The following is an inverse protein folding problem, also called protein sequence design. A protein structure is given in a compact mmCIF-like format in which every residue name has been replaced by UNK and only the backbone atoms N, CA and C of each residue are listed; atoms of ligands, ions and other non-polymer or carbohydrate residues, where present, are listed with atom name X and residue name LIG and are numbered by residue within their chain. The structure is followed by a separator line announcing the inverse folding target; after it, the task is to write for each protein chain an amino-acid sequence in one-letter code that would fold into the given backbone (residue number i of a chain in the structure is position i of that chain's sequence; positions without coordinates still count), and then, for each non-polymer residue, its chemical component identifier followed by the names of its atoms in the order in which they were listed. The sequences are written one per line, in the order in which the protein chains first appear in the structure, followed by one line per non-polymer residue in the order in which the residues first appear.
data_IF_431742266662
#
_entry.id   IF_431742266662
#
_cell.length_a   1.000
_cell.length_b   1.000
_cell.length_c   1.000
_cell.angle_alpha   90.00
_cell.angle_beta   90.00
_cell.angle_gamma   90.00
#
_symmetry.space_group_name_H-M   'P 1'
#
loop_
_entity.id
_entity.type
_entity.pdbx_description
1 polymer ?
#
# COMPACT_ATOMS: atom_id res chain seq x y z
N UNK A 1 7.63 3.73 19.50
CA UNK A 1 7.89 5.18 19.91
C UNK A 1 7.28 6.34 18.21
N UNK A 2 8.06 5.65 17.44
CA UNK A 2 8.52 6.34 16.15
C UNK A 2 7.25 6.43 15.33
N UNK A 3 6.19 4.75 15.37
CA UNK A 3 5.37 4.31 14.28
C UNK A 3 4.23 5.10 14.96
N UNK A 4 3.98 5.63 16.21
CA UNK A 4 3.05 6.32 16.60
C UNK A 4 3.18 7.88 15.62
N UNK A 5 3.80 8.27 15.68
CA UNK A 5 4.11 9.89 15.03
C UNK A 5 4.15 10.02 13.32
N UNK A 6 3.94 8.52 13.08
CA UNK A 6 4.15 8.10 11.63
C UNK A 6 3.94 9.29 10.23
N UNK A 7 2.40 9.77 11.00
CA UNK A 7 1.91 10.64 9.78
C UNK A 7 2.37 11.96 9.67
N UNK A 8 2.84 12.32 11.20
CA UNK A 8 3.88 13.94 11.59
C UNK A 8 4.85 13.60 11.33
N UNK A 9 5.73 12.50 11.53
CA UNK A 9 7.21 12.63 10.71
C UNK A 9 7.04 13.07 9.50
N UNK A 10 5.92 11.91 8.20
CA UNK A 10 6.17 12.56 6.74
C UNK A 10 5.65 13.76 6.44
N UNK A 11 4.45 14.41 7.48
CA UNK A 11 4.06 15.28 6.78
C UNK A 11 5.38 16.94 7.19
N UNK A 12 6.44 16.45 8.45
CA UNK A 12 7.19 17.17 8.51
C UNK A 12 8.38 16.87 7.41
N UNK A 13 9.00 15.96 7.23
CA UNK A 13 9.69 15.75 6.27
C UNK A 13 9.39 15.99 4.87
N UNK A 14 8.26 16.08 4.35
CA UNK A 14 7.61 16.84 2.93
C UNK A 14 7.53 18.27 3.59
N UNK A 15 7.60 19.18 4.52
CA UNK A 15 7.61 20.47 4.88
C UNK A 15 8.31 20.73 4.57
N UNK A 16 9.90 20.33 5.15
CA UNK A 16 11.19 20.23 5.08
C UNK A 16 11.55 19.48 3.59
N UNK A 17 11.37 19.12 3.07
CA UNK A 17 11.63 18.91 1.43
C UNK A 17 11.46 20.10 0.44
N UNK A 18 9.79 20.42 0.55
CA UNK A 18 9.75 21.81 0.18
C UNK A 18 10.49 22.88 0.39
N UNK A 19 10.94 23.22 1.62
CA UNK A 19 11.47 24.42 1.93
C UNK A 19 13.37 23.90 1.52
N UNK A 20 13.31 22.83 1.41
CA UNK A 20 15.23 22.48 1.58
C UNK A 20 14.86 21.52 0.44
N UNK A 21 14.63 21.42 -0.73
CA UNK A 21 14.81 20.26 -1.44
C UNK A 21 16.22 19.63 -1.70
N UNK A 22 17.31 19.82 -1.59
CA UNK A 22 18.58 19.62 -1.87
C UNK A 22 19.08 19.12 -0.83
N UNK A 23 18.21 18.76 0.36
CA UNK A 23 18.66 17.96 1.43
C UNK A 23 17.95 16.11 1.23
N UNK A 24 17.26 16.54 0.16
CA UNK A 24 16.39 15.03 -0.72
C UNK A 24 16.54 14.78 -1.59
N UNK A 25 16.91 15.23 -2.28
CA UNK A 25 17.11 14.77 -4.09
C UNK A 25 18.20 14.05 -4.12
N UNK A 26 19.40 13.70 -3.01
CA UNK A 26 20.26 12.97 -2.97
C UNK A 26 19.89 11.37 -2.91
N UNK A 27 18.13 11.57 -2.13
CA UNK A 27 18.08 10.26 -1.82
C UNK A 27 17.50 9.40 -2.86
N UNK A 28 17.52 10.01 -4.31
CA UNK A 28 16.68 9.43 -5.55
C UNK A 28 17.49 8.04 -5.47
N UNK A 29 18.73 7.56 -5.81
CA UNK A 29 19.33 6.55 -6.30
C UNK A 29 18.97 5.48 -4.92
N UNK A 30 18.35 5.96 -3.91
CA UNK A 30 17.98 5.08 -2.90
C UNK A 30 16.78 4.59 -2.66
N UNK A 31 15.48 5.19 -3.45
CA UNK A 31 13.96 4.74 -3.54
C UNK A 31 14.09 3.44 -3.57
N UNK A 32 14.21 2.37 -4.52
CA UNK A 32 14.39 1.17 -4.90
C UNK A 32 15.04 0.61 -3.54
N UNK A 33 16.43 0.41 -3.32
CA UNK A 33 16.90 0.37 -2.21
C UNK A 33 16.45 -0.06 -0.78
N UNK A 34 15.70 1.59 -0.25
CA UNK A 34 14.89 1.68 0.51
C UNK A 34 13.68 1.02 -0.24
N UNK A 35 12.61 0.50 -0.68
CA UNK A 35 11.56 -0.42 -0.79
C UNK A 35 12.10 -1.59 -0.51
N UNK A 36 13.06 -2.37 -1.42
CA UNK A 36 13.49 -3.48 -0.91
C UNK A 36 14.05 -3.63 0.41
N UNK A 37 14.44 -2.76 1.37
CA UNK A 37 14.70 -3.19 2.58
C UNK A 37 13.05 -2.94 3.43
N UNK A 38 11.98 -2.36 3.19
CA UNK A 38 10.80 -2.39 3.47
C UNK A 38 10.23 -3.45 2.98
N UNK A 39 10.33 -4.53 2.28
CA UNK A 39 9.89 -5.48 1.58
C UNK A 39 10.82 -7.02 1.98
N UNK A 40 12.31 -6.59 2.84
CA UNK A 40 12.80 -7.82 3.45
C UNK A 40 11.87 -7.74 4.91
N UNK A 41 12.06 -6.49 5.44
CA UNK A 41 11.06 -6.74 6.57
C UNK A 41 10.39 -7.68 6.72
N UNK A 42 8.97 -7.10 5.62
CA UNK A 42 8.25 -7.48 5.36
C UNK A 42 8.52 -9.73 5.45
N UNK A 43 8.84 -9.88 4.60
CA UNK A 43 9.71 -10.87 4.31
C UNK A 43 9.90 -11.69 5.89
N UNK A 44 10.56 -11.48 6.43
CA UNK A 44 10.89 -11.54 7.90
C UNK A 44 9.79 -11.85 8.58
N UNK A 45 8.55 -11.08 8.94
CA UNK A 45 7.35 -10.81 9.70
C UNK A 45 6.33 -11.85 9.13
N UNK A 46 6.47 -12.32 7.79
CA UNK A 46 5.32 -13.32 6.92
C UNK A 46 5.11 -14.80 8.06
N UNK A 47 4.33 -14.98 8.47
CA UNK A 47 4.01 -16.60 8.72
C UNK A 47 3.39 -17.25 8.25
N UNK A 48 3.99 -18.58 8.01
CA UNK A 48 3.55 -19.75 7.14
C UNK A 48 1.85 -20.73 7.63
N UNK A 49 1.99 -20.22 9.34
CA UNK A 49 0.58 -19.96 9.58
C UNK A 49 -0.51 -19.41 9.42
N UNK A 50 -0.34 -18.11 8.87
CA UNK A 50 -1.24 -17.01 8.43
C UNK A 50 -1.92 -17.82 7.21
N UNK A 51 -0.54 -17.45 6.21
CA UNK A 51 -0.80 -18.29 4.88
C UNK A 51 -1.77 -19.81 5.26
N UNK A 52 -1.66 -20.33 5.61
CA UNK A 52 -2.13 -21.95 5.64
C UNK A 52 -3.87 -21.34 6.26
N UNK A 53 -3.58 -20.74 7.28
CA UNK A 53 -4.98 -20.34 7.71
C UNK A 53 -6.29 -19.41 6.81
N UNK A 54 -5.19 -18.64 5.84
CA UNK A 54 -5.59 -18.17 4.49
C UNK A 54 -6.63 -19.07 3.50
N UNK A 55 -5.92 -19.87 3.09
CA UNK A 55 -6.07 -21.36 2.34
C UNK A 55 -7.86 -21.85 2.76
N UNK A 56 -7.76 -21.98 4.65
CA UNK A 56 -9.19 -22.17 5.27
C UNK A 56 -10.55 -21.21 4.99
N UNK A 57 -10.22 -20.04 4.21
CA UNK A 57 -11.73 -18.90 4.25
C UNK A 57 -10.82 -18.69 3.33
N UNK A 58 -11.36 -19.50 1.27
CA UNK A 58 -11.09 -19.16 0.19
C UNK A 58 -12.15 -18.02 -0.28
N UNK A 59 -13.76 -17.78 0.07
CA UNK A 59 -14.63 -17.13 0.09
C UNK A 59 -13.97 -15.50 0.22
N UNK A 60 -13.70 -15.04 1.47
CA UNK A 60 -13.41 -13.78 1.74
C UNK A 60 -12.00 -13.30 1.00
N UNK A 61 -11.12 -14.15 1.22
CA UNK A 61 -9.89 -13.92 0.67
C UNK A 61 -9.93 -13.24 -0.69
N UNK A 62 -10.43 -14.82 -1.91
CA UNK A 62 -10.34 -14.30 -3.30
C UNK A 62 -11.62 -13.01 -3.38
N UNK A 63 -12.43 -12.78 -2.61
CA UNK A 63 -13.12 -11.73 -2.54
C UNK A 63 -12.40 -10.42 -2.51
N UNK A 64 -11.57 -10.31 -1.54
CA UNK A 64 -10.65 -9.29 -0.94
C UNK A 64 -9.44 -8.76 -2.78
N UNK A 65 -8.79 -9.93 -2.64
CA UNK A 65 -7.82 -9.95 -4.08
C UNK A 65 -8.62 -9.62 -5.09
N UNK A 66 -10.18 -9.89 -5.57
CA UNK A 66 -10.32 -9.24 -6.57
C UNK A 66 -10.94 -7.90 -6.29
N UNK A 67 -11.67 -7.57 -5.56
CA UNK A 67 -11.95 -6.43 -5.06
C UNK A 67 -10.51 -5.35 -4.95
N UNK A 68 -9.54 -6.00 -4.96
CA UNK A 68 -8.17 -4.81 -4.30
C UNK A 68 -7.94 -4.60 -6.39
N UNK A 69 -8.00 -5.61 -6.93
CA UNK A 69 -7.28 -5.32 -8.03
C UNK A 69 -8.49 -4.96 -9.45
N UNK A 70 -9.52 -5.09 -8.64
CA UNK A 70 -10.36 -4.58 -9.54
C UNK A 70 -11.09 -3.53 -9.31
N UNK A 71 -11.15 -2.95 -8.13
CA UNK A 71 -11.46 -1.32 -7.60
C UNK A 71 -10.84 -0.57 -7.76
N UNK A 72 -10.14 -1.08 -6.98
CA UNK A 72 -8.41 0.65 -6.98
C UNK A 72 -7.74 0.43 -8.24
N UNK A 73 -7.62 0.36 -9.32
CA UNK A 73 -6.74 0.55 -10.86
C UNK A 73 -8.01 1.38 -11.60
N UNK A 74 -9.31 0.50 -11.48
CA UNK A 74 -10.44 1.36 -12.27
C UNK A 74 -11.04 2.81 -11.77
N UNK A 75 -10.52 2.67 -10.39
CA UNK A 75 -11.31 3.80 -9.83
C UNK A 75 -10.20 4.90 -10.14
N UNK A 76 -8.75 4.77 -10.19
CA UNK A 76 -7.64 5.16 -10.09
C UNK A 76 -7.58 5.50 -11.90
N UNK A 77 -8.00 5.35 -12.34
CA UNK A 77 -8.28 5.46 -13.96
C UNK A 77 -9.26 6.78 -14.40
N UNK A 78 -10.55 5.94 -13.43
CA UNK A 78 -12.29 6.99 -14.06
C UNK A 78 -11.91 8.42 -12.95
N UNK A 79 -10.96 8.45 -11.71
CA UNK A 79 -10.27 9.49 -11.64
C UNK A 79 -9.48 10.47 -12.70
N UNK A 80 -8.73 9.82 -12.93
CA UNK A 80 -7.39 10.53 -14.18
C UNK A 80 -8.13 11.17 -15.03
N UNK A 81 -9.19 9.87 -15.80
CA UNK A 81 -9.61 10.58 -16.75
C UNK A 81 -11.31 11.53 -16.42
N UNK A 82 -11.89 11.73 -15.23
CA UNK A 82 -12.81 12.37 -14.90
C UNK A 82 -12.18 13.78 -14.73
N UNK A 83 -10.73 13.93 -13.97
CA UNK A 83 -10.47 15.45 -13.74
C UNK A 83 -9.39 15.61 -14.50
N UNK A 84 -9.29 15.17 -16.01
CA UNK A 84 -8.07 15.38 -17.05
C UNK A 84 -6.36 15.48 -16.78
N UNK A 85 -6.29 14.91 -15.11
CA UNK A 85 -5.25 14.57 -14.77
C UNK A 85 -3.91 14.80 -15.50
N UNK A 86 -2.89 15.27 -15.91
CA UNK A 86 -1.74 15.07 -16.55
C UNK A 86 -0.96 13.89 -16.84
N UNK A 87 -0.69 13.58 -17.97
CA UNK A 87 -0.44 12.16 -17.92
C UNK A 87 0.65 11.36 -17.22
N UNK A 88 1.37 12.23 -16.64
CA UNK A 88 1.89 11.09 -15.68
C UNK A 88 1.66 11.24 -14.42
N UNK A 89 0.87 11.98 -13.73
CA UNK A 89 0.00 11.93 -12.77
C UNK A 89 -1.19 11.12 -12.65
N UNK A 90 -1.89 10.65 -14.19
CA UNK A 90 -2.87 9.68 -14.27
C UNK A 90 -2.06 8.51 -14.21
N UNK A 91 -0.99 8.06 -14.83
CA UNK A 91 -0.16 7.00 -14.92
C UNK A 91 0.33 6.66 -13.43
N UNK A 92 0.60 7.13 -12.56
CA UNK A 92 1.46 7.25 -11.42
C UNK A 92 0.02 7.13 -10.18
N UNK A 93 -1.32 7.58 -10.86
CA UNK A 93 -3.02 7.09 -9.87
C UNK A 93 -3.53 5.59 -10.18
N UNK A 94 -2.74 5.65 -11.75
CA UNK A 94 -3.48 4.15 -11.86
C UNK A 94 -2.53 2.74 -11.37
N UNK A 95 -1.25 3.64 -11.53
CA UNK A 95 -0.01 2.26 -10.81
C UNK A 95 0.12 2.36 -9.57
N UNK A 96 -0.53 3.08 -8.71
CA UNK A 96 -0.72 3.09 -7.32
C UNK A 96 -2.47 2.21 -6.55
N UNK A 97 -2.87 2.31 -7.41
CA UNK A 97 -3.79 1.35 -7.65
C UNK A 97 -3.96 0.17 -8.23
N UNK A 98 -3.20 -0.20 -9.03
CA UNK A 98 -2.75 -1.37 -9.02
C UNK A 98 -1.65 -2.22 -8.67
N UNK A 99 -1.12 -1.32 -7.43
CA UNK A 99 -0.32 -2.21 -6.62
C UNK A 99 -0.79 -2.86 -5.57
N UNK A 100 -0.45 -3.98 -4.78
CA UNK A 100 -1.00 -4.84 -4.33
C UNK A 100 -1.40 -4.34 -2.86
N UNK A 101 -1.99 -4.61 -1.50
CA UNK A 101 -2.75 -4.32 -0.20
C UNK A 101 -1.05 -3.62 0.05
N UNK A 102 -0.70 -2.83 1.18
CA UNK A 102 0.06 -1.97 2.05
C UNK A 102 0.21 -3.06 3.22
N UNK A 103 0.69 -3.41 4.04
CA UNK A 103 1.49 -4.09 5.19
C UNK A 103 0.73 -2.86 6.68
N UNK A 104 0.59 -1.54 6.13
CA UNK A 104 -0.36 -1.02 6.96
C UNK A 104 -1.43 -1.16 7.42
N UNK A 105 -2.30 -1.68 6.78
CA UNK A 105 -4.09 -2.32 6.59
C UNK A 105 -3.39 -3.59 7.68
N UNK A 106 -2.88 -4.37 8.05
CA UNK A 106 -2.64 -5.20 8.78
C UNK A 106 -3.25 -4.61 10.36
N UNK A 107 -2.19 -3.78 10.94
CA UNK A 107 -2.31 -2.93 12.01
C UNK A 107 -3.76 -1.82 12.31
N UNK A 108 -4.13 -1.40 10.88
CA UNK A 108 -5.71 -0.61 11.19
C UNK A 108 -6.63 -1.82 11.65
N UNK A 109 -6.70 -3.00 10.88
CA UNK A 109 -7.81 -4.03 11.10
C UNK A 109 -7.62 -4.38 11.93
N UNK A 110 -6.40 -4.43 12.72
CA UNK A 110 -6.13 -4.93 14.08
C UNK A 110 -7.03 -3.87 15.20
N UNK A 111 -6.94 -2.67 15.08
CA UNK A 111 -7.30 -1.28 15.73
C UNK A 111 -8.64 -1.38 15.19
N UNK A 112 -9.00 -1.73 14.29
CA UNK A 112 -10.58 -1.90 13.66
C UNK A 112 -11.66 -2.78 14.51
N UNK A 113 -10.95 -3.76 14.88
CA UNK A 113 -11.44 -5.43 15.26
C UNK A 113 -12.27 -5.92 14.07
N UNK A 114 -11.26 -6.04 13.28
CA UNK A 114 -11.62 -6.39 11.94
C UNK A 114 -10.85 -8.14 12.18
N UNK A 115 -10.73 -8.94 10.62
CA UNK A 115 -10.33 -9.82 10.86
C UNK A 115 -8.88 -10.16 10.24
N UNK A 116 -7.76 -9.88 11.29
CA UNK A 116 -6.85 -9.46 10.54
C UNK A 116 -5.87 -10.96 10.08
N UNK A 117 -5.91 -11.89 10.69
CA UNK A 117 -5.62 -13.15 9.25
C UNK A 117 -5.95 -13.27 7.73
N UNK A 118 -7.60 -12.86 7.80
CA UNK A 118 -7.91 -12.30 5.92
C UNK A 118 -6.80 -11.19 5.43
N UNK A 119 -6.70 -10.63 6.52
CA UNK A 119 -5.90 -9.02 6.17
C UNK A 119 -4.61 -9.56 5.70
N UNK A 120 -3.55 -10.33 6.86
CA UNK A 120 -2.60 -10.88 6.47
C UNK A 120 -2.42 -11.55 5.60
N UNK A 121 -3.47 -12.92 4.47
CA UNK A 121 -3.90 -13.33 3.60
C UNK A 121 -3.73 -12.69 2.44
N UNK A 122 -4.72 -11.71 2.54
CA UNK A 122 -4.97 -10.88 1.36
C UNK A 122 -3.67 -10.30 1.11
N UNK A 123 -3.01 -9.37 1.79
CA UNK A 123 -1.85 -8.87 1.57
C UNK A 123 -0.63 -9.61 0.77
N UNK A 124 -0.60 -10.71 1.52
CA UNK A 124 0.34 -11.89 1.11
C UNK A 124 0.21 -11.97 -0.49
N UNK A 125 -1.11 -12.71 -0.51
CA UNK A 125 -1.52 -12.90 -2.01
C UNK A 125 -1.45 -11.81 -2.98
N UNK A 126 -1.88 -10.87 -2.26
CA UNK A 126 -1.65 -10.22 -3.66
C UNK A 126 -0.54 -9.11 -4.02
N UNK A 127 0.59 -9.54 -2.70
CA UNK A 127 2.04 -9.00 -3.19
C UNK A 127 2.56 -10.08 -3.83
N UNK A 128 2.12 -11.23 -3.83
CA UNK A 128 3.02 -12.46 -4.75
C UNK A 128 1.99 -12.40 -6.25
N UNK A 129 0.90 -12.16 -6.04
CA UNK A 129 -0.05 -11.78 -7.62
C UNK A 129 1.37 -10.99 -7.72
N UNK A 130 1.50 -9.68 -7.40
CA UNK A 130 2.04 -7.94 -7.78
C UNK A 130 2.88 -8.13 -9.05
N UNK A 131 3.73 -9.06 -9.27
CA UNK A 131 4.51 -9.24 -10.38
C UNK A 131 4.09 -9.38 -11.74
N UNK A 132 2.81 -10.06 -12.23
CA UNK A 132 1.93 -10.32 -13.05
C UNK A 132 0.92 -9.46 -13.07
N UNK A 133 -0.42 -9.09 -12.21
CA UNK A 133 -1.06 -8.63 -12.31
C UNK A 133 -0.74 -7.16 -12.28
N UNK A 134 0.12 -6.28 -11.64
CA UNK A 134 0.45 -4.94 -11.68
C UNK A 134 0.62 -4.53 -12.94
N UNK A 135 1.77 -5.19 -13.40
CA UNK A 135 2.43 -4.62 -14.93
C UNK A 135 0.91 -4.74 -15.86
N UNK A 136 0.18 -5.79 -15.55
CA UNK A 136 -1.06 -6.14 -16.51
C UNK A 136 -2.25 -5.02 -16.41
N UNK A 137 -2.40 -4.60 -15.54
CA UNK A 137 -2.86 -3.71 -14.98
C UNK A 137 -2.84 -2.09 -15.50
N UNK A 138 -1.08 -1.59 -15.21
CA UNK A 138 -0.63 -0.97 -15.48
C UNK A 138 -0.80 -0.53 -17.35
N UNK A 139 -0.51 -1.68 -18.12
CA UNK A 139 -0.46 -1.70 -19.39
C UNK A 139 -2.09 -1.52 -19.85
N UNK A 140 -3.32 -1.87 -19.05
CA UNK A 140 -4.47 -1.83 -19.77
C UNK A 140 -4.71 -0.60 -19.44
N UNK A 141 -4.87 0.23 -18.60
CA UNK A 141 -5.25 1.17 -18.39
C UNK A 141 -4.14 2.50 -18.49
N UNK A 142 -3.09 2.40 -18.11
CA UNK A 142 -2.06 3.54 -18.19
C UNK A 142 -1.31 3.84 -19.63
N UNK A 143 -1.73 3.06 -20.49
CA UNK A 143 -1.03 2.97 -21.85
C UNK A 143 -1.97 4.24 -22.75
N UNK A 144 -2.55 4.89 -22.45
CA UNK A 144 -3.45 6.03 -22.63
C UNK A 144 -2.50 6.67 -22.92
N UNK A 145 -2.03 7.39 -21.79
CA UNK A 145 -1.36 8.50 -21.09
C UNK A 145 -0.19 9.02 -21.67
N UNK A 146 0.93 7.22 -21.07
CA UNK A 146 1.87 7.12 -21.49
C UNK A 146 2.23 5.53 -21.74
N UNK A 147 3.51 5.24 -22.53
CA UNK A 147 3.88 4.18 -23.02
C UNK A 147 4.43 2.96 -21.67
N UNK A 148 3.64 2.47 -21.87
CA UNK A 148 4.23 1.49 -20.58
C UNK A 148 4.90 -0.25 -21.43
N UNK A 149 6.05 -0.32 -20.48
CA UNK A 149 6.99 -1.36 -20.58
C UNK A 149 6.31 -2.43 -19.54
N UNK A 150 5.22 -3.44 -19.83
CA UNK A 150 5.03 -4.26 -18.91
C UNK A 150 6.15 -5.31 -18.49
N UNK A 151 7.26 -5.97 -19.27
CA UNK A 151 8.03 -6.64 -19.20
C UNK A 151 9.13 -5.73 -17.99
N UNK A 152 9.29 -4.98 -18.43
CA UNK A 152 10.52 -3.92 -17.21
C UNK A 152 9.57 -3.62 -15.83
N UNK A 153 8.49 -3.33 -16.03
CA UNK A 153 7.72 -3.30 -14.82
C UNK A 153 7.43 -4.57 -13.99
N UNK A 154 7.33 -5.84 -14.77
CA UNK A 154 7.38 -7.25 -14.56
C UNK A 154 8.92 -7.64 -13.18
N UNK A 155 9.87 -6.85 -14.11
CA UNK A 155 11.47 -7.49 -13.96
C UNK A 155 11.80 -6.41 -12.69
N UNK A 156 11.22 -5.22 -12.49
CA UNK A 156 11.20 -4.15 -11.40
C UNK A 156 10.81 -4.83 -10.27
N UNK A 157 9.27 -5.19 -10.00
CA UNK A 157 8.74 -5.66 -9.11
C UNK A 157 9.53 -6.91 -8.44
N UNK A 158 10.27 -8.13 -9.40
CA UNK A 158 10.93 -8.89 -9.45
C UNK A 158 11.92 -8.71 -8.38
N UNK A 159 12.60 -7.59 -8.80
CA UNK A 159 13.58 -7.54 -8.06
C UNK A 159 13.69 -6.36 -6.69
N UNK A 160 12.65 -5.77 -6.85
CA UNK A 160 12.27 -4.86 -5.57
C UNK A 160 11.47 -5.53 -4.48
N UNK A 161 10.83 -6.46 -4.93
CA UNK A 161 9.82 -6.54 -4.04
C UNK A 161 10.04 -8.38 -3.71
N UNK A 162 10.13 -9.29 -5.03
CA UNK A 162 10.13 -10.67 -4.45
C UNK A 162 11.23 -10.79 -3.97
N UNK A 163 12.26 -10.48 -4.25
CA UNK A 163 13.46 -11.68 -4.02
C UNK A 163 13.79 -11.06 -2.69
N UNK A 164 13.74 -9.46 -2.04
CA UNK A 164 13.72 -9.27 -0.65
C UNK A 164 12.89 -9.66 -0.01
N UNK A 165 11.73 -10.08 -0.39
CA UNK A 165 10.25 -10.67 0.42
C UNK A 165 10.95 -12.45 0.55
N UNK A 166 11.64 -12.79 -0.50
CA UNK A 166 12.10 -14.27 -0.65
C UNK A 166 13.34 -14.43 0.43
N UNK A 167 14.18 -13.15 0.14
CA UNK A 167 15.36 -13.39 1.19
C UNK A 167 15.04 -13.23 2.94
N UNK A 168 13.90 -12.38 2.95
CA UNK A 168 13.21 -12.01 4.74
C UNK A 168 12.81 -13.71 4.65
N UNK A 169 12.25 -14.47 4.16
CA UNK A 169 11.63 -15.54 4.37
C UNK A 169 12.68 -16.40 5.16
N UNK A 170 13.51 -16.85 4.03
CA UNK A 170 14.63 -17.01 4.02
C UNK A 170 15.44 -17.30 5.56
N UNK A 171 15.90 -16.07 5.85
CA UNK A 171 16.23 -15.79 6.86
C UNK A 171 15.78 -15.82 7.98
N UNK A 172 13.90 -15.61 8.41
CA UNK A 172 13.05 -16.70 9.44
C UNK A 172 13.39 -17.65 9.23
N UNK A 173 13.41 -18.39 8.06
CA UNK A 173 13.39 -19.60 8.40
C UNK A 173 14.90 -20.72 8.58
N UNK A 174 15.98 -19.71 8.33
CA UNK A 174 17.35 -20.47 8.77
C UNK A 174 18.30 -19.80 10.01
N UNK A 175 17.58 -18.36 10.30
CA UNK A 175 18.16 -17.86 11.56
C UNK A 175 16.86 -17.09 12.36
N UNK A 176 15.69 -18.01 12.72
CA UNK A 176 14.84 -17.69 13.76
C UNK A 176 14.66 -16.71 14.79
N UNK A 177 15.91 -17.13 15.65
CA UNK A 177 16.31 -15.84 16.57
C UNK A 177 17.01 -14.95 15.97
N UNK A 178 17.86 -14.76 14.62
CA UNK A 178 18.07 -13.29 14.49
C UNK A 178 16.93 -12.44 13.48
N UNK A 179 16.04 -12.98 12.88
CA UNK A 179 14.91 -12.90 12.64
C UNK A 179 13.90 -12.07 13.90
N UNK A 180 13.94 -12.70 14.56
CA UNK A 180 13.12 -12.34 16.03
C UNK A 180 13.22 -11.21 16.76
N UNK A 181 15.04 -10.78 16.93
CA UNK A 181 15.17 -9.74 16.86
C UNK A 181 15.11 -8.67 15.84
N UNK A 182 15.15 -8.68 14.43
CA UNK A 182 15.55 -8.29 13.67
C UNK A 182 13.77 -7.07 13.38
N UNK A 183 12.70 -8.37 13.69
CA UNK A 183 11.36 -7.67 13.72
C UNK A 183 10.99 -6.98 14.40
N UNK A 184 11.47 -6.63 15.78
CA UNK A 184 11.52 -5.58 16.51
C UNK A 184 11.77 -4.62 16.11
N UNK A 185 12.86 -4.18 15.06
CA UNK A 185 13.33 -3.14 14.33
C UNK A 185 12.84 -2.65 13.01
N UNK A 186 12.14 -4.17 12.49
CA UNK A 186 11.60 -3.31 11.55
C UNK A 186 10.75 -2.23 11.09
N UNK A 187 9.63 -2.22 12.17
CA UNK A 187 8.88 -0.85 11.97
C UNK A 187 9.03 0.26 12.36
N UNK A 188 10.42 0.79 12.78
CA UNK A 188 10.64 1.97 12.81
C UNK A 188 11.92 2.08 11.31
N UNK A 189 12.67 1.20 10.99
CA UNK A 189 13.17 1.13 9.87
C UNK A 189 12.42 1.63 8.50
N UNK A 190 11.35 0.71 8.35
CA UNK A 190 10.35 1.21 7.35
C UNK A 190 9.35 2.19 6.97
N UNK A 191 9.46 2.83 8.50
CA UNK A 191 8.47 4.28 8.98
C UNK A 191 10.15 5.33 8.23
N UNK A 192 11.73 5.04 9.05
CA UNK A 192 12.30 5.87 8.44
C UNK A 192 12.70 5.68 6.31
N UNK A 193 12.87 4.49 6.26
CA UNK A 193 12.82 4.53 4.78
C UNK A 193 11.55 4.96 3.93
N UNK A 194 10.38 5.14 4.71
CA UNK A 194 9.38 5.58 3.45
C UNK A 194 8.92 7.15 3.71
N UNK A 195 9.57 7.55 5.45
CA UNK A 195 9.55 9.15 5.24
C UNK A 195 10.69 9.90 4.30
N UNK A 196 11.75 8.81 4.05
CA UNK A 196 12.82 9.32 3.33
C UNK A 196 12.45 9.29 1.42
N UNK A 197 12.05 8.34 1.24
CA UNK A 197 11.35 8.12 -0.05
C UNK A 197 10.44 9.25 -0.24
N UNK A 198 9.06 9.62 0.38
CA UNK A 198 8.47 10.53 0.14
C UNK A 198 9.21 11.79 0.40
N UNK A 199 9.59 12.30 1.63
CA UNK A 199 10.87 13.37 1.51
C UNK A 199 11.39 13.56 0.10
N UNK A 200 11.77 12.59 -0.59
CA UNK A 200 12.90 12.78 -1.60
C UNK A 200 11.75 12.96 -3.00
N UNK A 201 10.53 12.27 -3.11
CA UNK A 201 9.35 12.38 -4.23
C UNK A 201 8.40 13.92 -3.95
N UNK A 202 8.67 14.32 -2.83
CA UNK A 202 8.15 15.71 -3.02
C UNK A 202 9.43 16.87 -2.80
N UNK A 203 10.71 16.55 -2.60
CA UNK A 203 11.32 17.40 -3.10
C UNK A 203 11.70 17.64 -4.46
N UNK A 204 11.63 16.29 -5.32
CA UNK A 204 11.67 16.41 -6.57
C UNK A 204 10.65 16.95 -7.35
N UNK A 205 9.41 17.19 -6.90
CA UNK A 205 8.01 18.15 -7.18
C UNK A 205 8.14 19.39 -6.64
N UNK A 206 9.08 19.80 -5.99
CA UNK A 206 8.73 20.81 -5.01
C UNK A 206 8.27 22.06 -6.08
N UNK A 207 8.91 22.51 -7.32
CA UNK A 207 8.09 23.67 -8.08
C UNK A 207 7.23 23.41 -8.29
N UNK A 208 6.45 21.79 -8.87
CA UNK A 208 5.23 21.89 -9.05
C UNK A 208 4.21 21.90 -8.34
N UNK A 209 4.56 21.56 -6.83
CA UNK A 209 3.62 21.18 -5.69
C UNK A 209 2.52 22.46 -5.88
N UNK A 210 2.82 23.71 -6.38
CA UNK A 210 1.70 24.61 -6.00
C UNK A 210 0.86 24.62 -6.96
N UNK A 211 0.97 24.15 -8.60
CA UNK A 211 0.18 24.14 -9.39
C UNK A 211 -0.83 22.40 -9.18
N UNK A 212 0.26 21.52 -9.06
CA UNK A 212 -0.93 20.23 -9.04
C UNK A 212 -0.98 19.28 -7.54
N UNK A 213 -0.06 19.93 -6.89
CA UNK A 213 -0.37 19.48 -4.74
C UNK A 213 -1.96 19.17 -4.77
N UNK A 214 -2.80 20.56 -4.60
CA UNK A 214 -4.15 20.29 -4.62
C UNK A 214 -5.12 19.26 -5.66
N UNK A 215 -4.77 19.20 -6.79
CA UNK A 215 -5.29 18.08 -7.76
C UNK A 215 -4.89 16.93 -7.20
N UNK A 216 -3.48 16.42 -7.00
CA UNK A 216 -3.17 15.37 -6.69
C UNK A 216 -3.61 15.00 -5.62
N UNK A 217 -3.79 15.68 -4.28
CA UNK A 217 -4.34 15.18 -2.92
C UNK A 217 -6.12 14.94 -2.89
N UNK A 218 -6.95 15.84 -3.73
CA UNK A 218 -8.32 15.91 -4.09
C UNK A 218 -8.46 14.07 -4.87
N UNK A 219 -7.97 13.78 -5.81
CA UNK A 219 -7.79 12.80 -6.83
C UNK A 219 -7.58 11.45 -5.58
N UNK A 220 -6.62 11.29 -4.81
CA UNK A 220 -5.87 10.47 -3.98
C UNK A 220 -6.61 10.30 -2.72
N UNK A 221 -7.34 11.69 -2.06
CA UNK A 221 -8.35 11.55 -1.04
C UNK A 221 -9.29 10.65 -1.45
N UNK A 222 -10.05 11.08 -2.78
CA UNK A 222 -11.17 10.22 -3.47
C UNK A 222 -11.03 9.16 -3.73
N UNK A 223 -9.51 8.14 -4.48
CA UNK A 223 -9.08 7.67 -4.67
C UNK A 223 -9.39 6.21 -3.98
N UNK A 224 -8.40 6.50 -2.70
CA UNK A 224 -8.41 6.01 -1.59
C UNK A 224 -10.29 5.83 -0.79
N UNK A 225 -10.80 7.00 -0.54
CA UNK A 225 -12.04 6.79 -0.31
C UNK A 225 -13.13 6.06 -0.87
N UNK A 226 -12.78 5.79 -2.26
CA UNK A 226 -13.77 4.80 -2.97
C UNK A 226 -13.25 3.50 -2.80
N UNK A 227 -11.88 3.21 -2.86
CA UNK A 227 -11.02 1.67 -2.27
C UNK A 227 -12.00 1.07 -1.08
N UNK A 228 -11.58 2.16 -0.12
CA UNK A 228 -12.60 1.59 1.40
C UNK A 228 -14.05 1.77 1.49
N UNK A 229 -15.18 2.75 0.45
CA UNK A 229 -15.78 2.16 0.67
C UNK A 229 -16.41 1.02 -0.23
N UNK A 230 -16.22 1.19 -1.61
CA UNK A 230 -16.30 0.05 -2.46
C UNK A 230 -15.94 -1.37 -1.75
N UNK A 231 -14.74 -1.76 -1.42
CA UNK A 231 -14.35 -2.83 -0.42
C UNK A 231 -15.38 -3.00 0.44
N UNK A 232 -15.60 -2.36 1.23
CA UNK A 232 -16.72 -2.26 2.39
C UNK A 232 -18.08 -3.34 1.77
N UNK A 233 -18.63 -2.52 0.39
CA UNK A 233 -20.27 -2.45 0.16
C UNK A 233 -19.77 -3.78 -0.72
N UNK A 234 -18.51 -4.18 -1.24
CA UNK A 234 -18.77 -5.19 -1.88
C UNK A 234 -18.54 -6.39 -0.94
N UNK A 235 -17.66 -6.46 0.18
CA UNK A 235 -17.99 -7.58 1.26
C UNK A 235 -18.80 -7.61 2.14
N UNK A 236 -20.09 -6.40 1.99
CA UNK A 236 -21.43 -6.49 2.41
C UNK A 236 -22.51 -6.93 1.49
N UNK A 237 -22.44 -6.47 0.36
CA UNK A 237 -23.23 -7.38 -0.47
C UNK A 237 -23.18 -8.47 -1.20
N UNK A 238 -22.06 -9.46 -0.86
CA UNK A 238 -22.02 -10.89 -1.05
C UNK A 238 -22.04 -11.45 0.61
N UNK A 239 -22.25 -11.25 1.84
CA UNK A 239 -22.64 -11.63 2.82
C UNK A 239 -21.75 -11.76 3.82
N UNK A 240 -20.62 -11.22 3.80
CA UNK A 240 -19.40 -11.66 4.68
C UNK A 240 -19.79 -10.86 6.13
N UNK A 241 -18.40 -11.47 7.00
CA UNK A 241 -19.14 -10.69 8.39
C UNK A 241 -18.98 -9.34 8.58
N UNK A 242 -19.08 -8.59 9.76
CA UNK A 242 -18.58 -7.47 9.86
C UNK A 242 -16.97 -7.61 10.02
N UNK A 243 -16.41 -8.29 10.63
CA UNK A 243 -14.77 -8.58 10.72
C UNK A 243 -13.93 -8.83 9.61
N UNK A 244 -14.93 -9.26 8.63
CA UNK A 244 -14.31 -9.74 7.16
C UNK A 244 -14.39 -8.35 6.19
N UNK A 245 -15.97 -7.86 6.22
CA UNK A 245 -15.98 -6.47 5.93
C UNK A 245 -15.15 -5.05 6.15
N UNK A 246 -14.74 -5.40 7.73
CA UNK A 246 -13.49 -4.07 7.84
C UNK A 246 -12.28 -4.63 7.22
N UNK A 247 -11.79 -5.66 7.32
CA UNK A 247 -10.33 -6.22 6.53
C UNK A 247 -10.55 -6.29 5.09
N UNK A 248 -11.52 -6.44 4.35
CA UNK A 248 -11.00 -6.17 2.84
C UNK A 248 -11.63 -4.91 2.35
N UNK A 249 -12.37 -4.16 3.31
CA UNK A 249 -12.46 -2.38 2.62
C UNK A 249 -11.28 -1.93 3.10
N UNK A 250 -10.03 -2.06 4.35
CA UNK A 250 -8.49 -1.30 4.22
C UNK A 250 -8.01 -2.08 3.70
N UNK A 251 -7.76 -3.64 3.36
CA UNK A 251 -6.79 -4.13 2.92
C UNK A 251 -7.15 -3.23 0.92
N UNK A 252 -8.29 -3.14 0.31
CA UNK A 252 -8.40 -2.24 -0.80
C UNK A 252 -8.53 -1.11 -0.60
N UNK A 253 -8.45 -0.55 0.14
CA UNK A 253 -8.57 0.85 0.72
C UNK A 253 -6.94 1.26 0.42
N UNK A 254 -5.79 0.26 1.57
CA UNK A 254 -4.93 0.37 2.03
C UNK A 254 -3.70 0.09 0.87
N UNK A 255 -2.80 0.86 -0.15
CA UNK A 255 -2.21 0.68 -1.19
C UNK A 255 -0.76 0.11 -0.70
N UNK A 256 -0.27 -0.11 -0.92
CA UNK A 256 1.44 -0.19 -0.81
C UNK A 256 2.00 0.55 -1.77
N UNK A 257 1.99 1.86 -1.33
CA UNK A 257 2.09 3.26 -1.68
C UNK A 257 3.78 3.45 -2.02
N UNK A 258 4.50 3.04 -1.20
CA UNK A 258 6.03 2.85 -1.31
C UNK A 258 6.32 1.79 -2.49
N UNK A 259 6.19 0.87 -2.64
CA UNK A 259 5.94 0.26 -4.21
C UNK A 259 5.54 1.14 -5.24
N UNK A 260 4.42 1.72 -5.40
CA UNK A 260 3.70 2.64 -6.70
C UNK A 260 4.95 3.61 -6.14
N UNK A 261 5.12 4.49 -5.66
CA UNK A 261 6.19 5.58 -5.93
C UNK A 261 7.70 5.00 -6.31
N UNK A 262 7.85 4.07 -6.20
CA UNK A 262 9.17 3.33 -6.47
C UNK A 262 8.99 3.00 -7.91
N UNK A 263 8.30 2.13 -8.38
CA UNK A 263 7.68 2.05 -9.69
C UNK A 263 7.21 3.14 -10.45
N UNK A 264 6.59 4.36 -10.37
CA UNK A 264 6.32 4.73 -10.84
C UNK A 264 7.27 6.24 -11.24
N UNK A 265 8.34 6.26 -10.21
CA UNK A 265 9.62 7.13 -10.91
C UNK A 265 10.45 6.49 -11.50
N UNK A 266 10.94 4.99 -11.51
CA UNK A 266 11.69 4.18 -12.40
C UNK A 266 11.30 4.11 -13.84
N UNK A 267 9.93 4.33 -13.53
CA UNK A 267 9.25 3.66 -15.31
C UNK A 267 8.45 5.00 -16.11
N UNK A 268 7.70 6.16 -15.17
CA UNK A 268 7.27 7.19 -15.76
C UNK A 268 8.03 8.33 -15.35
N UNK A 269 8.80 8.58 -14.06
CA UNK A 269 9.38 10.09 -13.66
C UNK A 269 9.31 10.15 -12.39
N UNK A 270 9.43 11.38 -11.99
CA UNK A 270 9.27 12.36 -10.71
C UNK A 270 7.77 12.44 -10.27
N UNK A 271 7.24 12.99 -11.68
CA UNK A 271 5.58 13.81 -11.35
C UNK A 271 4.97 12.46 -11.08
N UNK A 272 5.06 11.34 -11.52
CA UNK A 272 4.00 9.89 -11.37
C UNK A 272 4.46 9.46 -10.45
N UNK A 273 5.40 9.42 -9.20
CA UNK A 273 5.08 9.14 -7.77
C UNK A 273 4.81 9.81 -7.16
N UNK A 274 4.51 11.56 -7.15
CA UNK A 274 3.90 12.20 -6.86
C UNK A 274 2.58 11.63 -5.97
N UNK A 275 1.28 10.86 -7.04
CA UNK A 275 0.32 10.18 -6.24
C UNK A 275 0.53 9.25 -5.02
N UNK A 276 1.50 8.48 -5.35
CA UNK A 276 2.01 7.26 -4.37
C UNK A 276 2.58 8.10 -3.28
N UNK A 277 2.95 9.14 -3.47
CA UNK A 277 3.62 9.65 -1.92
C UNK A 277 2.68 10.44 -1.25
N UNK A 278 1.98 11.17 -1.42
CA UNK A 278 0.34 11.50 -1.27
C UNK A 278 -0.39 10.56 -0.89
N UNK A 279 -0.95 9.83 -1.23
CA UNK A 279 -1.23 8.55 -0.88
C UNK A 279 -0.97 7.90 0.67
N UNK A 280 0.50 7.80 0.59
CA UNK A 280 1.82 7.33 2.06
C UNK A 280 1.37 7.94 3.11
N UNK A 281 0.93 8.97 2.75
CA UNK A 281 0.32 10.00 3.98
C UNK A 281 -1.20 9.98 4.43
N UNK A 282 -1.93 10.23 2.98
CA UNK A 282 -3.31 9.95 3.13
C UNK A 282 -3.88 8.90 3.47
N UNK A 283 -3.52 7.73 3.29
CA UNK A 283 -4.25 6.25 3.53
C UNK A 283 -4.01 6.02 5.25
N UNK A 284 -2.63 6.18 5.53
CA UNK A 284 -2.56 6.01 7.21
C UNK A 284 -3.29 7.05 7.99
N UNK A 285 -3.53 7.94 7.24
CA UNK A 285 -4.65 9.08 8.09
C UNK A 285 -5.96 8.53 8.03
N UNK A 286 -6.67 8.02 7.13
CA UNK A 286 -8.00 7.97 6.52
C UNK A 286 -8.03 6.50 7.22
N UNK A 287 -7.05 5.30 6.91
CA UNK A 287 -6.67 4.10 7.95
C UNK A 287 -7.00 4.07 9.26
N UNK A 288 -6.30 5.01 9.77
CA UNK A 288 -6.56 5.24 11.26
C UNK A 288 -7.86 5.83 11.90
N UNK A 289 -8.38 6.98 11.09
CA UNK A 289 -9.24 7.60 11.70
C UNK A 289 -10.61 6.30 11.30
N UNK A 290 -10.45 5.69 10.21
CA UNK A 290 -11.79 4.61 9.58
C UNK A 290 -11.47 3.42 10.95
N UNK A 291 -10.48 3.10 11.39
CA UNK A 291 -10.25 1.92 12.36
C UNK A 291 -10.89 2.21 13.63
N UNK A 292 -10.85 3.70 14.70
CA UNK A 292 -11.09 4.73 15.42
C UNK A 292 -12.09 4.95 15.42
N UNK A 293 -12.86 5.11 13.94
CA UNK A 293 -14.58 4.84 14.09
C UNK A 293 -15.29 3.21 14.41
N UNK A 294 -14.23 2.42 13.59
CA UNK A 294 -14.99 0.90 13.62
C UNK A 294 -14.77 0.49 15.23
N UNK A 295 -13.42 0.46 15.76
CA UNK A 295 -13.57 0.41 17.11
C UNK A 295 -14.58 0.78 17.78
N UNK A 296 -15.14 1.74 17.78
CA UNK A 296 -16.68 2.25 18.95
C UNK A 296 -17.54 1.46 18.57
N UNK A 297 -18.08 0.84 17.64
CA UNK A 297 -18.92 0.02 16.96
C UNK A 297 -18.65 -1.32 16.95
N UNK A 298 -19.40 -2.12 18.12
CA UNK A 298 -19.45 -3.45 18.15
C UNK A 298 -19.59 -3.97 16.95
N UNK A 299 -18.80 -5.36 16.83
CA UNK A 299 -19.39 -6.28 15.51
C UNK A 299 -20.84 -7.03 16.49
N UNK A 300 -21.86 -6.62 15.82
CA UNK A 300 -22.78 -7.61 16.19
C UNK A 300 -23.01 -9.03 16.82
N UNK A 301 -24.41 -8.74 17.55
CA UNK A 301 -24.48 -9.95 18.22
C UNK A 301 -24.57 -11.34 17.44
N UNK A 302 -23.68 -12.45 16.96
CA UNK A 302 -23.76 -13.22 16.30
C UNK A 302 -22.64 -13.45 15.33
N UNK A 303 -21.37 -12.77 15.55
CA UNK A 303 -20.21 -13.20 14.87
C UNK A 303 -19.01 -13.22 15.60
N UNK A 304 -19.07 -13.53 17.07
CA UNK A 304 -17.89 -13.88 18.17
C UNK A 304 -17.56 -15.50 18.23
N UNK A 305 -17.56 -15.99 16.97
CA UNK A 305 -17.65 -17.78 17.24
C UNK A 305 -15.93 -18.37 17.08
N UNK A 306 -15.28 -17.01 15.97
CA UNK A 306 -13.69 -17.08 15.57
C UNK A 306 -12.80 -16.47 16.77
N UNK A 307 -12.35 -16.02 17.94
CA UNK A 307 -11.47 -16.21 18.73
C UNK A 307 -10.78 -16.76 18.35
N UNK A 308 -9.56 -16.80 18.35
CA UNK A 308 -8.35 -17.54 17.79
C UNK A 308 -7.72 -18.06 19.51
N UNK A 309 -7.94 -19.15 20.43
CA UNK A 309 -6.98 -19.42 21.34
C UNK A 309 -5.60 -18.53 21.33
N UNK A 310 -5.29 -18.59 22.53
CA UNK A 310 -4.07 -17.93 22.65
C UNK A 310 -2.46 -18.29 22.25
#
# INVERSE_FOLDING_TARGET
MLTRWFVLWVLLASAAAVRFPGAFTGIRPWIAPLLGLIMFGMGMTLEAEAFRRALRSPVPLALGVVLQFLVMPLAGFGIAAGFRLPPQISAGLVLVGACPGGTASNVMVYLSRGNVALSIAMTTCSTLLAPLVTPWLTLLYARRWLPVDPAALFLSILEVVLVPVVLGLAVKRLAPGAAARAEAWTPAVSVLAIVAIVGCVVALNAGNLRATGPLVLGAVVLHNGLGLALGYAGAWILGQDTADRRAIALEVGMQNSGLGAALAHAHFGALAALPSAVFSVWHNVSGALLAGIWRRRPAGPGEGGRADPA
#
